data_IF_279875745473
#
_entry.id   IF_279875745473
#
_cell.length_a   1.000
_cell.length_b   1.000
_cell.length_c   1.000
_cell.angle_alpha   90.00
_cell.angle_beta   90.00
_cell.angle_gamma   90.00
#
_symmetry.space_group_name_H-M   'P 1'
#
loop_
_entity.id
_entity.type
_entity.pdbx_description
1 polymer ?
#
# COMPACT_ATOMS: atom_id res chain seq x y z
N UNK A 1 30.61 37.64 20.34
CA UNK A 1 31.07 36.05 19.86
C UNK A 1 30.74 34.79 20.57
N UNK A 2 30.33 33.75 20.17
CA UNK A 2 29.55 33.56 18.32
C UNK A 2 28.57 33.00 17.54
N UNK A 3 27.59 34.18 17.07
CA UNK A 3 26.59 33.19 16.11
C UNK A 3 27.05 32.34 15.26
N UNK A 4 26.48 31.27 16.00
CA UNK A 4 26.20 29.82 14.97
C UNK A 4 24.79 30.15 14.18
N UNK A 5 25.01 31.03 12.74
CA UNK A 5 24.09 30.92 11.56
C UNK A 5 24.07 29.67 11.42
N UNK A 6 22.63 29.04 11.46
CA UNK A 6 22.06 28.14 11.22
C UNK A 6 21.67 27.91 9.48
N UNK A 7 22.46 28.14 8.64
CA UNK A 7 22.69 28.18 7.19
C UNK A 7 21.63 26.76 6.65
N UNK A 8 20.02 27.33 6.61
CA UNK A 8 19.33 26.27 5.97
C UNK A 8 19.22 26.34 4.86
N UNK A 9 20.12 25.03 4.14
CA UNK A 9 20.47 24.41 2.94
C UNK A 9 19.13 24.62 2.39
N UNK A 10 19.06 25.34 1.77
CA UNK A 10 17.40 25.41 0.48
C UNK A 10 17.96 24.27 -0.33
N UNK A 11 16.86 23.37 0.15
CA UNK A 11 17.04 22.53 -1.61
C UNK A 11 16.49 22.92 -2.34
N UNK A 12 17.92 22.13 -3.72
CA UNK A 12 17.09 22.65 -4.48
C UNK A 12 15.83 22.59 -5.14
N UNK A 13 15.09 23.02 -6.11
CA UNK A 13 13.95 22.59 -6.23
C UNK A 13 13.96 22.47 -7.73
N UNK A 14 13.51 21.34 -8.42
CA UNK A 14 13.29 20.96 -9.77
C UNK A 14 11.96 21.16 -10.66
N UNK A 15 12.22 21.71 -11.75
CA UNK A 15 10.99 21.70 -12.90
C UNK A 15 11.01 20.32 -13.68
N UNK A 16 10.16 19.95 -14.28
CA UNK A 16 9.84 18.63 -15.19
C UNK A 16 9.14 19.54 -16.49
N UNK A 17 9.68 19.11 -18.16
CA UNK A 17 9.43 20.02 -18.75
C UNK A 17 9.00 18.49 -19.60
N UNK A 18 8.12 18.45 -20.39
CA UNK A 18 7.18 17.59 -21.47
C UNK A 18 6.75 17.76 -22.30
N UNK A 19 7.05 17.56 -23.54
CA UNK A 19 6.31 18.02 -24.82
C UNK A 19 5.48 19.92 -24.55
N UNK A 20 6.76 20.50 -24.53
CA UNK A 20 6.41 21.66 -23.47
C UNK A 20 5.81 22.57 -22.27
N UNK A 21 4.82 21.67 -21.89
CA UNK A 21 4.45 21.88 -20.61
C UNK A 21 5.35 21.49 -19.59
N UNK A 22 5.61 22.62 -18.08
CA UNK A 22 6.28 22.99 -17.53
C UNK A 22 5.45 22.60 -16.60
N UNK A 23 6.29 21.63 -15.48
CA UNK A 23 5.56 21.30 -13.90
C UNK A 23 6.92 21.68 -13.16
N UNK A 24 6.08 21.87 -11.72
CA UNK A 24 6.65 22.18 -10.55
C UNK A 24 6.48 23.40 -9.93
N UNK A 25 7.43 24.03 -9.19
CA UNK A 25 8.72 23.30 -8.81
C UNK A 25 8.20 21.95 -7.21
N UNK A 26 9.14 21.37 -7.65
CA UNK A 26 9.16 19.58 -7.01
C UNK A 26 10.67 19.42 -6.37
N UNK A 27 10.47 19.14 -4.57
CA UNK A 27 11.85 18.60 -4.20
C UNK A 27 12.71 17.36 -4.89
N UNK A 28 13.68 17.24 -4.68
CA UNK A 28 14.46 16.20 -5.20
C UNK A 28 13.87 14.69 -4.97
N UNK A 29 13.17 14.61 -3.99
CA UNK A 29 12.78 13.61 -2.84
C UNK A 29 10.90 13.28 -4.14
N UNK A 30 10.56 14.25 -4.48
CA UNK A 30 9.19 14.16 -5.29
C UNK A 30 9.83 13.64 -6.39
N UNK A 31 10.43 14.03 -7.55
CA UNK A 31 10.57 14.12 -8.66
C UNK A 31 11.38 12.11 -8.84
N UNK A 32 12.29 12.17 -7.80
CA UNK A 32 12.79 10.42 -7.41
C UNK A 32 11.65 9.82 -7.54
N UNK A 33 10.76 10.43 -6.50
CA UNK A 33 9.23 9.36 -6.65
C UNK A 33 8.42 9.22 -8.11
N UNK A 34 8.02 10.75 -8.79
CA UNK A 34 7.61 10.51 -9.63
C UNK A 34 8.05 9.67 -10.83
N UNK A 35 9.65 9.87 -11.36
CA UNK A 35 10.56 9.09 -11.90
C UNK A 35 10.13 7.53 -11.94
N UNK A 36 10.22 7.03 -10.52
CA UNK A 36 10.32 5.63 -9.92
C UNK A 36 8.34 5.57 -10.33
N UNK A 37 7.56 5.75 -10.23
CA UNK A 37 5.88 5.46 -10.71
C UNK A 37 6.09 6.26 -12.07
N UNK A 38 6.62 6.32 -12.74
CA UNK A 38 6.53 6.81 -14.28
C UNK A 38 5.82 7.79 -14.33
N UNK A 39 5.43 8.52 -13.46
CA UNK A 39 4.69 9.92 -13.77
C UNK A 39 5.76 10.65 -14.58
N UNK A 40 6.98 10.90 -14.56
CA UNK A 40 7.76 11.37 -15.19
C UNK A 40 8.84 10.17 -15.78
N UNK A 41 9.05 10.49 -16.86
CA UNK A 41 9.65 9.67 -18.10
C UNK A 41 11.31 9.63 -17.62
N UNK A 42 12.10 9.02 -18.07
CA UNK A 42 13.75 8.89 -17.98
C UNK A 42 14.20 9.92 -19.11
N UNK A 43 13.57 9.87 -20.19
CA UNK A 43 13.87 10.97 -21.55
C UNK A 43 12.97 12.41 -21.69
N UNK A 44 11.88 12.69 -20.21
CA UNK A 44 11.35 13.70 -19.85
C UNK A 44 13.10 14.83 -19.76
N UNK A 45 12.49 16.23 -19.30
CA UNK A 45 13.38 16.81 -19.15
C UNK A 45 13.82 17.60 -17.74
N UNK A 46 14.24 18.16 -16.95
CA UNK A 46 14.23 18.91 -15.75
C UNK A 46 15.35 19.92 -15.78
N UNK A 47 15.05 20.56 -14.70
CA UNK A 47 15.98 21.86 -14.69
C UNK A 47 15.42 22.55 -13.47
N UNK A 48 16.51 23.41 -13.16
CA UNK A 48 16.17 24.18 -11.45
C UNK A 48 16.12 25.46 -11.31
N UNK A 49 16.55 26.16 -13.21
CA UNK A 49 16.14 27.39 -13.47
C UNK A 49 15.49 27.73 -14.36
N UNK A 50 14.91 26.50 -15.34
CA UNK A 50 13.87 26.60 -16.41
C UNK A 50 14.47 27.74 -17.83
N UNK A 51 16.14 27.06 -17.64
CA UNK A 51 17.08 27.78 -18.83
C UNK A 51 17.35 26.54 -19.45
N UNK A 52 18.30 25.92 -18.16
CA UNK A 52 19.31 24.55 -18.75
C UNK A 52 18.31 23.34 -18.31
N UNK A 53 17.79 22.58 -19.36
CA UNK A 53 17.05 21.53 -19.63
C UNK A 53 17.86 20.36 -19.78
N UNK A 54 17.93 19.43 -19.25
CA UNK A 54 18.87 18.13 -19.26
C UNK A 54 17.36 16.81 -18.99
N UNK A 55 17.70 15.75 -20.24
CA UNK A 55 16.93 14.46 -19.39
C UNK A 55 17.19 14.07 -18.04
N UNK A 56 15.97 13.60 -17.57
CA UNK A 56 16.23 13.26 -16.31
C UNK A 56 16.97 11.60 -15.87
N UNK A 57 17.14 10.66 -16.81
CA UNK A 57 18.47 9.80 -17.13
C UNK A 57 20.09 10.61 -16.68
N UNK A 58 20.02 11.67 -17.08
CA UNK A 58 21.63 12.61 -17.14
C UNK A 58 21.76 12.91 -15.82
N UNK A 59 20.70 12.87 -14.68
CA UNK A 59 20.51 13.46 -13.50
C UNK A 59 20.77 12.83 -12.46
N UNK A 60 21.53 12.38 -11.90
CA UNK A 60 21.80 11.35 -10.83
C UNK A 60 21.18 11.97 -9.85
N UNK A 61 20.85 13.24 -9.58
CA UNK A 61 19.96 13.73 -8.23
C UNK A 61 18.39 13.28 -8.25
N UNK A 62 18.40 13.19 -9.42
CA UNK A 62 16.77 13.31 -9.42
C UNK A 62 16.14 11.64 -10.15
N UNK A 63 16.78 10.78 -10.76
CA UNK A 63 16.81 9.29 -10.90
C UNK A 63 17.04 8.68 -9.72
N UNK A 64 16.19 7.52 -9.21
CA UNK A 64 16.72 7.40 -7.90
C UNK A 64 17.35 5.66 -8.52
N UNK A 65 18.17 5.21 -7.11
CA UNK A 65 19.24 4.24 -7.03
C UNK A 65 19.06 2.80 -7.82
N UNK A 66 17.61 2.75 -7.67
CA UNK A 66 16.87 1.64 -8.17
C UNK A 66 16.78 1.82 -9.52
N UNK A 67 16.25 3.05 -10.37
CA UNK A 67 15.88 2.88 -11.75
C UNK A 67 17.83 3.06 -12.48
N UNK A 68 18.39 3.33 -11.49
CA UNK A 68 19.78 3.55 -12.49
C UNK A 68 20.56 2.17 -12.34
N UNK A 69 20.50 1.50 -11.53
CA UNK A 69 20.56 -0.10 -10.96
C UNK A 69 19.91 -0.90 -12.04
N UNK A 70 18.38 -0.58 -12.26
CA UNK A 70 17.89 -1.22 -13.07
C UNK A 70 17.68 -1.39 -14.67
N UNK A 71 18.20 0.60 -14.85
CA UNK A 71 18.96 0.44 -16.42
C UNK A 71 20.37 0.15 -16.52
N UNK A 72 21.21 -0.35 -15.66
CA UNK A 72 21.99 -0.67 -16.25
C UNK A 72 22.37 -2.15 -16.04
N UNK A 73 21.64 -3.44 -15.42
CA UNK A 73 22.01 -4.47 -14.82
C UNK A 73 20.53 -4.83 -15.82
N UNK A 74 19.35 -3.86 -16.20
CA UNK A 74 18.30 -4.64 -16.44
C UNK A 74 17.42 -6.06 -15.50
N UNK A 75 17.71 -5.36 -14.18
CA UNK A 75 16.73 -5.86 -12.73
C UNK A 75 15.71 -5.31 -12.56
N UNK A 76 14.72 -6.22 -13.04
CA UNK A 76 13.45 -5.94 -13.29
C UNK A 76 12.69 -6.42 -11.93
N UNK A 77 13.52 -7.05 -11.38
CA UNK A 77 12.84 -7.43 -10.04
C UNK A 77 12.96 -6.60 -9.19
N UNK A 78 14.20 -5.93 -8.95
CA UNK A 78 14.19 -4.23 -8.39
C UNK A 78 13.27 -3.28 -8.53
N UNK A 79 12.97 -2.93 -9.44
CA UNK A 79 12.31 -2.46 -10.25
C UNK A 79 10.82 -1.90 -9.73
N UNK A 80 9.81 -3.51 -9.74
CA UNK A 80 8.92 -3.94 -9.26
C UNK A 80 9.11 -3.78 -7.55
N UNK A 81 9.66 -4.39 -7.51
CA UNK A 81 9.65 -4.33 -5.98
C UNK A 81 9.43 -2.77 -5.02
N UNK A 82 10.14 -2.08 -5.83
CA UNK A 82 10.31 -0.70 -5.66
C UNK A 82 9.56 0.34 -6.02
N UNK A 83 8.59 -0.12 -7.42
CA UNK A 83 7.73 0.13 -7.45
C UNK A 83 6.55 -0.18 -6.75
N UNK A 84 6.25 -1.31 -6.55
CA UNK A 84 4.88 -1.52 -4.98
C UNK A 84 4.85 -0.69 -4.23
N UNK A 85 6.20 -0.82 -3.47
CA UNK A 85 6.78 -0.05 -2.06
C UNK A 85 5.98 1.80 -2.30
N UNK A 86 6.24 2.23 -3.33
CA UNK A 86 5.72 3.55 -3.27
C UNK A 86 4.43 3.93 -4.32
N UNK A 87 4.11 2.95 -4.76
CA UNK A 87 2.32 2.78 -5.39
C UNK A 87 1.14 3.54 -4.49
N UNK A 88 1.32 4.66 -3.83
CA UNK A 88 0.15 5.77 -3.69
C UNK A 88 -0.58 6.00 -5.07
N UNK A 89 -0.84 5.53 -6.02
CA UNK A 89 -1.47 5.83 -7.16
C UNK A 89 -2.82 5.22 -6.88
N UNK A 90 -3.68 6.32 -6.41
CA UNK A 90 -5.35 5.81 -6.33
C UNK A 90 -5.88 5.89 -7.20
N UNK A 91 -6.78 4.66 -7.79
CA UNK A 91 -7.43 3.63 -8.54
C UNK A 91 -8.51 4.89 -9.39
N UNK A 92 -8.89 5.75 -8.88
CA UNK A 92 -9.68 6.77 -9.03
C UNK A 92 -9.14 8.08 -10.16
N UNK A 93 -7.67 8.22 -10.03
CA UNK A 93 -6.87 9.11 -11.33
C UNK A 93 -7.63 8.60 -12.62
N UNK A 94 -7.81 8.02 -12.51
CA UNK A 94 -8.95 7.26 -13.84
C UNK A 94 -9.98 7.36 -13.89
N UNK A 95 -11.16 7.32 -12.75
CA UNK A 95 -12.69 7.18 -12.96
C UNK A 95 -13.16 8.79 -13.08
N UNK A 96 -12.99 9.54 -14.12
CA UNK A 96 -13.39 10.89 -14.95
C UNK A 96 -14.05 10.13 -15.74
N UNK A 97 -14.59 10.22 -16.71
CA UNK A 97 -15.00 9.54 -17.88
C UNK A 97 -14.42 8.20 -18.07
N UNK A 98 -15.33 7.45 -17.76
CA UNK A 98 -15.54 6.56 -18.37
C UNK A 98 -16.94 5.91 -19.59
N UNK A 99 -16.87 6.79 -20.21
CA UNK A 99 -18.22 6.47 -21.14
C UNK A 99 -17.48 7.69 -22.47
N UNK A 100 -16.77 7.45 -23.56
CA UNK A 100 -16.23 7.67 -24.75
C UNK A 100 -15.45 7.09 -25.54
N UNK A 101 -16.18 6.40 -26.68
CA UNK A 101 -14.96 5.80 -27.43
C UNK A 101 -14.19 6.79 -28.21
N UNK A 102 -13.77 8.08 -28.35
CA UNK A 102 -13.51 8.72 -28.71
C UNK A 102 -12.02 9.31 -27.75
N UNK A 103 -11.82 8.61 -26.53
CA UNK A 103 -10.88 8.47 -26.12
C UNK A 103 -9.92 7.56 -26.13
N UNK A 104 -10.15 6.15 -26.48
CA UNK A 104 -9.30 4.98 -27.59
C UNK A 104 -8.34 5.71 -28.73
N UNK A 105 -8.82 6.39 -29.17
CA UNK A 105 -8.50 7.10 -30.65
C UNK A 105 -7.27 8.27 -30.21
N UNK A 106 -7.72 9.32 -29.04
CA UNK A 106 -6.53 10.17 -29.06
C UNK A 106 -4.97 9.67 -27.98
N UNK A 107 -4.87 8.06 -27.39
CA UNK A 107 -4.04 7.43 -27.16
C UNK A 107 -3.07 6.91 -28.14
N UNK A 108 -2.87 7.31 -29.23
CA UNK A 108 -1.87 6.88 -30.28
C UNK A 108 -0.47 7.54 -29.80
N UNK A 109 -0.53 8.99 -29.42
CA UNK A 109 0.96 9.54 -28.48
C UNK A 109 1.43 9.33 -27.21
N UNK A 110 -0.11 8.97 -25.86
CA UNK A 110 0.80 8.67 -25.31
C UNK A 110 1.07 7.26 -24.49
N UNK A 111 2.23 6.37 -25.66
CA UNK A 111 3.29 5.60 -24.84
C UNK A 111 3.12 5.64 -23.74
N UNK A 112 2.38 5.54 -22.67
CA UNK A 112 2.64 5.30 -20.94
C UNK A 112 3.74 3.69 -21.41
N UNK A 113 4.82 3.64 -20.90
CA UNK A 113 5.51 2.42 -20.82
C UNK A 113 4.43 1.37 -20.35
N UNK A 114 4.63 0.01 -20.62
CA UNK A 114 3.85 -1.11 -20.51
C UNK A 114 3.76 -1.28 -18.95
N UNK A 115 2.80 -1.39 -17.99
CA UNK A 115 2.88 -1.41 -16.20
C UNK A 115 2.89 -2.61 -16.23
N UNK A 116 3.68 -3.56 -15.62
CA UNK A 116 3.93 -4.89 -15.10
C UNK A 116 2.63 -5.09 -14.59
N UNK A 117 2.00 -6.16 -15.38
CA UNK A 117 0.75 -7.11 -14.22
C UNK A 117 0.60 -7.29 -13.08
N UNK A 118 1.39 -7.59 -12.23
CA UNK A 118 2.10 -7.59 -11.25
C UNK A 118 1.25 -6.05 -10.22
N UNK A 119 1.65 -4.96 -10.85
CA UNK A 119 1.99 -3.66 -10.37
C UNK A 119 -0.14 -3.60 -10.71
N UNK A 120 -0.66 -3.84 -11.43
CA UNK A 120 -1.70 -3.79 -11.33
C UNK A 120 -2.60 -4.36 -10.94
N UNK A 121 -2.59 -5.52 -10.63
CA UNK A 121 -2.77 -6.70 -9.92
C UNK A 121 -3.00 -6.22 -8.36
N UNK A 122 -2.06 -5.61 -8.11
CA UNK A 122 -1.65 -4.67 -6.28
C UNK A 122 -2.37 -3.58 -5.46
N UNK A 123 -2.83 -2.82 -7.17
CA UNK A 123 -3.41 -1.69 -7.10
C UNK A 123 -4.75 -1.75 -7.30
N UNK A 124 -5.01 -3.15 -8.05
CA UNK A 124 -6.92 -3.70 -7.88
C UNK A 124 -6.96 -3.97 -6.56
N UNK A 125 -6.12 -4.95 -5.96
CA UNK A 125 -6.66 -5.40 -4.94
C UNK A 125 -6.62 -4.02 -3.99
N UNK A 126 -6.15 -3.53 -3.85
CA UNK A 126 -6.05 -2.31 -2.57
C UNK A 126 -7.35 -1.14 -2.96
N UNK A 127 -7.76 -1.54 -4.71
CA UNK A 127 -9.37 -0.41 -4.76
C UNK A 127 -10.25 -1.34 -4.32
N UNK A 128 -10.15 -2.97 -4.59
CA UNK A 128 -11.49 -4.11 -3.94
C UNK A 128 -11.63 -3.92 -2.95
N UNK A 129 -10.57 -3.25 -2.10
CA UNK A 129 -10.44 -3.29 -0.29
C UNK A 129 -10.93 -1.92 -0.37
N UNK A 130 -11.08 -0.59 -0.95
CA UNK A 130 -11.50 0.44 -0.42
C UNK A 130 -13.09 0.35 -1.32
N UNK A 131 -12.94 -0.16 -1.93
CA UNK A 131 -14.36 -0.19 -2.60
C UNK A 131 -15.78 -1.15 -1.64
N UNK A 132 -14.92 -1.86 -0.95
CA UNK A 132 -15.99 -2.94 -0.34
C UNK A 132 -16.45 -2.17 0.64
N UNK A 133 -16.20 -1.22 0.56
CA UNK A 133 -16.91 -0.15 1.27
C UNK A 133 -17.69 1.39 1.00
N UNK A 134 -18.14 1.12 -0.20
CA UNK A 134 -18.71 1.76 -0.98
C UNK A 134 -20.00 0.59 -2.27
N UNK A 135 -21.00 1.19 -1.42
CA UNK A 135 -22.35 0.22 -2.05
C UNK A 135 -22.41 1.69 -3.18
N UNK A 136 -22.61 0.75 -4.52
CA UNK A 136 -22.73 0.91 -5.85
C UNK A 136 -24.40 1.88 -5.59
N UNK A 137 -24.63 3.24 -5.98
CA UNK A 137 -25.83 3.46 -5.83
C UNK A 137 -26.65 2.13 -7.39
N UNK A 138 -28.18 2.04 -6.99
CA UNK A 138 -28.51 1.04 -7.18
C UNK A 138 -29.37 1.41 -8.11
N UNK A 139 -29.98 0.84 -9.76
CA UNK A 139 -30.31 1.88 -11.00
C UNK A 139 -32.02 1.97 -10.06
N UNK A 140 -32.95 3.20 -10.40
CA UNK A 140 -33.98 3.42 -10.03
C UNK A 140 -35.40 2.41 -9.71
N UNK A 141 -35.31 1.53 -10.54
CA UNK A 141 -36.51 0.45 -10.77
C UNK A 141 -36.01 -0.36 -10.10
N UNK A 142 -34.77 -1.08 -9.45
CA UNK A 142 -34.23 -1.33 -8.42
C UNK A 142 -33.95 -1.00 -7.09
N UNK A 143 -34.26 0.53 -6.84
CA UNK A 143 -34.60 1.16 -6.06
C UNK A 143 -36.02 0.97 -5.16
N UNK A 144 -36.95 1.00 -6.51
CA UNK A 144 -38.35 0.98 -5.83
C UNK A 144 -38.59 -0.65 -5.13
N UNK A 145 -37.62 -1.71 -5.62
CA UNK A 145 -38.19 -3.04 -5.33
C UNK A 145 -37.37 -3.14 -3.98
N UNK A 146 -36.05 -2.23 -4.00
CA UNK A 146 -35.21 -2.64 -2.57
C UNK A 146 -35.58 -1.80 -1.97
N UNK A 147 -36.04 -0.82 -2.07
CA UNK A 147 -37.16 0.09 -0.93
C UNK A 147 -38.66 -0.87 -0.88
N UNK A 148 -39.12 -1.51 -1.24
CA UNK A 148 -40.09 -2.49 -0.57
C UNK A 148 -39.90 -3.38 0.37
N UNK A 149 -38.84 -4.15 -0.31
CA UNK A 149 -37.60 -5.24 0.61
C UNK A 149 -37.35 -4.53 1.79
N UNK A 150 -36.62 -3.83 1.79
CA UNK A 150 -36.05 -2.58 3.38
C UNK A 150 -36.91 -2.28 4.17
N UNK A 151 -38.15 -1.87 3.28
CA UNK A 151 -39.37 -1.71 4.41
C UNK A 151 -39.76 -3.63 5.09
N UNK A 152 -40.07 -3.94 4.38
CA UNK A 152 -40.53 -5.67 4.84
C UNK A 152 -39.26 -5.65 5.60
N UNK A 153 -38.21 -5.59 5.22
CA UNK A 153 -36.69 -6.33 6.14
C UNK A 153 -36.20 -5.38 7.15
N UNK A 154 -36.51 -3.97 7.16
CA UNK A 154 -36.70 -2.73 8.16
C UNK A 154 -38.19 -3.83 9.33
N UNK A 155 -39.10 -4.04 9.13
CA UNK A 155 -40.12 -4.28 10.12
C UNK A 155 -39.64 -5.94 10.16
N UNK A 156 -39.12 -6.73 9.57
CA UNK A 156 -38.70 -7.56 10.20
C UNK A 156 -37.39 -7.88 11.19
N UNK A 157 -36.37 -6.71 10.87
CA UNK A 157 -35.13 -6.48 11.20
C UNK A 157 -35.72 -5.83 12.84
N UNK A 158 -36.41 -4.55 13.05
CA UNK A 158 -36.95 -4.31 13.83
C UNK A 158 -37.75 -5.47 14.34
N UNK A 159 -38.03 -6.55 14.04
CA UNK A 159 -38.96 -7.85 14.80
C UNK A 159 -37.58 -8.73 15.33
N UNK A 160 -36.67 -9.07 14.97
CA UNK A 160 -35.42 -9.51 14.91
C UNK A 160 -34.28 -8.93 15.54
N UNK A 161 -33.93 -7.97 15.69
CA UNK A 161 -32.83 -7.07 15.85
C UNK A 161 -32.38 -6.74 14.78
N UNK A 162 -32.04 -6.00 14.18
CA UNK A 162 -31.19 -5.31 13.33
C UNK A 162 -29.65 -5.80 13.38
N UNK A 163 -29.26 -6.42 12.30
CA UNK A 163 -27.69 -6.90 12.45
C UNK A 163 -27.19 -5.27 12.55
N UNK A 164 -26.11 -5.18 13.60
CA UNK A 164 -25.34 -4.54 14.36
C UNK A 164 -24.69 -3.32 13.21
N UNK A 165 -24.79 -2.45 12.99
CA UNK A 165 -24.30 -1.54 11.79
C UNK A 165 -22.59 -1.96 12.52
N UNK A 166 -21.82 -1.91 11.52
CA UNK A 166 -20.56 -1.80 11.83
C UNK A 166 -19.76 -0.60 12.45
N UNK A 167 -19.23 -0.47 13.55
CA UNK A 167 -19.14 0.72 14.26
C UNK A 167 -18.55 1.60 13.56
N UNK A 168 -17.89 3.02 12.99
CA UNK A 168 -17.70 3.95 12.91
C UNK A 168 -16.15 3.46 13.59
N UNK A 169 -14.90 3.56 12.30
CA UNK A 169 -13.41 3.30 13.05
C UNK A 169 -13.37 4.65 14.33
N UNK A 170 -13.19 3.84 15.42
CA UNK A 170 -12.58 5.14 16.53
C UNK A 170 -11.28 4.80 16.96
N UNK A 171 -10.52 5.29 16.75
CA UNK A 171 -8.85 5.33 17.17
C UNK A 171 -8.43 5.38 18.68
N UNK A 172 -9.42 6.69 18.97
CA UNK A 172 -9.49 6.34 20.85
C UNK A 172 -10.22 5.36 21.98
N UNK A 173 -10.88 4.15 21.13
CA UNK A 173 -11.58 3.28 21.27
C UNK A 173 -10.13 2.54 22.72
N UNK A 174 -10.72 1.78 23.90
CA UNK A 174 -9.29 0.58 24.36
C UNK A 174 -9.13 -0.11 23.71
N UNK A 175 -7.95 -1.51 23.51
CA UNK A 175 -7.79 -2.15 23.13
C UNK A 175 -8.43 -3.70 23.31
N UNK A 176 -9.74 -3.59 22.25
CA UNK A 176 -10.17 -5.09 22.97
C UNK A 176 -10.25 -6.12 21.40
N UNK A 177 -11.22 -7.41 21.46
CA UNK A 177 -11.37 -8.04 20.58
C UNK A 177 -12.27 -7.23 19.28
N UNK A 178 -11.50 -7.43 18.17
CA UNK A 178 -12.77 -7.04 17.12
C UNK A 178 -12.75 -5.49 17.09
N UNK A 179 -11.98 -4.97 17.93
CA UNK A 179 -12.01 -3.47 18.21
C UNK A 179 -11.48 -2.57 16.79
N UNK A 180 -12.15 -1.18 16.38
CA UNK A 180 -12.53 -0.87 15.11
C UNK A 180 -11.44 0.39 14.71
N UNK A 181 -10.05 -0.28 14.49
CA UNK A 181 -8.70 0.90 14.04
C UNK A 181 -8.80 1.15 13.38
N UNK A 182 -9.88 1.08 12.07
CA UNK A 182 -9.18 0.94 10.38
C UNK A 182 -9.02 2.81 10.22
N UNK A 183 -7.97 2.65 9.22
CA UNK A 183 -7.23 4.30 8.59
C UNK A 183 -6.92 5.16 10.07
N UNK A 184 -6.77 4.54 11.54
CA UNK A 184 -5.74 5.02 12.78
C UNK A 184 -4.56 5.26 12.86
N UNK A 185 -3.99 6.13 12.91
CA UNK A 185 -2.32 6.43 12.87
C UNK A 185 -1.93 5.96 14.52
N UNK A 186 -1.69 4.61 14.62
CA UNK A 186 -1.35 4.33 16.32
C UNK A 186 0.43 3.91 16.07
N UNK A 187 1.11 4.77 15.73
CA UNK A 187 2.30 4.48 15.81
C UNK A 187 2.91 4.47 17.16
N UNK A 188 4.15 3.68 17.62
CA UNK A 188 4.61 3.74 18.67
C UNK A 188 3.56 3.00 19.93
N UNK A 189 2.61 2.48 19.77
CA UNK A 189 1.67 1.58 20.56
C UNK A 189 2.18 0.75 20.87
N UNK A 190 1.95 0.70 22.24
CA UNK A 190 2.40 0.04 23.68
C UNK A 190 1.27 -1.26 23.57
N UNK A 191 1.14 -2.46 23.27
CA UNK A 191 -0.43 -3.13 23.79
C UNK A 191 0.46 -4.97 23.64
N UNK A 192 1.91 -5.00 24.47
CA UNK A 192 2.20 -6.44 24.65
C UNK A 192 1.29 -7.27 25.57
N UNK A 193 1.12 -8.57 24.90
CA UNK A 193 0.42 -9.23 25.28
C UNK A 193 -1.18 -9.16 25.19
N UNK A 194 -1.62 -8.47 24.22
CA UNK A 194 -3.08 -7.69 24.30
C UNK A 194 -3.69 -8.60 23.41
N UNK A 195 -5.00 -8.72 23.72
CA UNK A 195 -5.49 -9.37 22.83
C UNK A 195 -7.01 -8.89 22.12
N UNK A 196 -6.16 -9.20 21.01
CA UNK A 196 -7.16 -8.22 20.16
C UNK A 196 -7.27 -9.13 18.90
N UNK A 197 -8.00 -9.99 19.30
CA UNK A 197 -9.08 -11.16 18.34
C UNK A 197 -9.98 -10.78 16.91
N UNK A 198 -9.96 -10.84 15.87
CA UNK A 198 -10.71 -9.97 14.90
C UNK A 198 -10.56 -8.78 15.08
N UNK A 199 -9.31 -7.91 15.09
CA UNK A 199 -9.15 -6.20 15.07
C UNK A 199 -9.37 -5.91 13.96
N UNK A 200 -9.50 -5.06 13.76
CA UNK A 200 -9.49 -4.17 12.00
C UNK A 200 -8.73 -3.23 11.88
N UNK A 201 -7.86 -3.53 11.40
CA UNK A 201 -6.46 -2.02 11.86
C UNK A 201 -6.35 -2.00 10.02
N UNK A 202 -6.83 -2.55 8.79
CA UNK A 202 -6.86 -2.14 7.71
C UNK A 202 -6.45 -0.54 7.30
N UNK A 203 -5.80 -0.28 6.43
CA UNK A 203 -4.97 0.96 6.03
C UNK A 203 -4.76 2.06 6.91
N UNK A 204 -4.27 1.34 8.15
CA UNK A 204 -4.06 2.17 9.51
C UNK A 204 -2.32 2.41 9.55
N UNK A 205 -2.07 2.67 10.48
CA UNK A 205 0.22 3.07 10.67
C UNK A 205 -0.18 2.48 12.21
N UNK A 206 0.79 1.94 12.52
CA UNK A 206 1.26 1.23 13.43
C UNK A 206 2.73 0.66 14.10
N UNK A 207 3.59 1.92 13.57
CA UNK A 207 5.03 1.72 13.09
C UNK A 207 5.51 2.12 14.77
N UNK A 208 6.71 0.63 14.59
CA UNK A 208 7.76 0.90 15.53
C UNK A 208 6.65 0.44 16.77
N UNK A 209 5.45 -0.23 16.97
CA UNK A 209 4.31 -0.99 18.16
C UNK A 209 5.29 -1.37 18.26
N UNK A 210 4.83 -1.97 20.16
CA UNK A 210 5.18 -3.12 21.02
C UNK A 210 4.36 -3.72 20.75
N UNK A 211 4.09 -5.20 20.13
CA UNK A 211 2.71 -6.09 20.05
C UNK A 211 3.10 -7.79 20.58
N UNK A 212 4.67 -7.47 21.49
CA UNK A 212 4.84 -9.02 21.38
C UNK A 212 3.83 -9.78 22.20
N UNK A 213 4.02 -11.33 21.87
CA UNK A 213 3.23 -12.04 22.22
C UNK A 213 1.31 -11.55 22.13
N UNK A 214 1.06 -10.10 21.58
CA UNK A 214 -0.63 -10.21 21.23
C UNK A 214 -1.11 -11.17 20.74
N UNK A 215 -2.09 -11.71 20.52
CA UNK A 215 -3.26 -11.90 20.13
C UNK A 215 -3.91 -11.40 19.01
N UNK A 216 -3.76 -11.71 17.74
CA UNK A 216 -4.37 -11.20 16.65
C UNK A 216 -4.89 -11.87 15.11
N UNK A 217 -5.46 -13.11 16.16
CA UNK A 217 -5.70 -14.43 15.40
C UNK A 217 -7.06 -13.39 14.80
N UNK A 218 -7.47 -13.78 13.01
CA UNK A 218 -8.31 -13.27 12.14
C UNK A 218 -8.69 -11.78 11.97
N UNK A 219 -7.50 -11.07 12.45
CA UNK A 219 -7.29 -9.47 12.43
C UNK A 219 -7.09 -9.08 10.78
N UNK A 220 -8.47 -8.33 10.22
CA UNK A 220 -8.30 -7.45 9.30
C UNK A 220 -7.34 -6.42 9.08
N UNK A 221 -5.50 -6.92 9.24
CA UNK A 221 -4.74 -5.65 9.22
C UNK A 221 -4.18 -5.91 7.16
N UNK A 222 -5.29 -5.88 6.72
CA UNK A 222 -4.88 -5.57 4.97
C UNK A 222 -4.30 -4.05 4.85
N UNK A 223 -2.97 -3.76 4.14
CA UNK A 223 -2.33 -2.79 3.82
C UNK A 223 -1.83 -1.52 4.77
N UNK A 224 -2.02 -2.53 6.25
CA UNK A 224 -1.33 -1.70 7.54
C UNK A 224 -0.27 -1.38 7.38
N UNK A 225 0.31 -0.56 7.80
CA UNK A 225 1.80 -0.05 8.00
C UNK A 225 2.29 -0.43 9.84
N UNK A 226 2.91 -1.77 9.61
CA UNK A 226 3.73 -2.37 10.83
C UNK A 226 5.42 -2.31 11.12
N UNK A 227 5.82 -0.82 9.89
CA UNK A 227 7.34 -1.39 9.92
C UNK A 227 7.90 -0.80 11.15
N UNK A 228 9.03 -1.61 11.54
CA UNK A 228 9.71 -1.37 12.46
C UNK A 228 9.33 -2.01 14.18
N UNK A 229 8.04 -2.79 13.81
CA UNK A 229 7.38 -3.31 15.38
C UNK A 229 7.60 -4.47 15.82
N UNK A 230 7.49 -4.52 16.69
CA UNK A 230 7.72 -6.11 17.01
C UNK A 230 6.57 -6.52 17.63
N UNK A 231 6.15 -7.58 16.73
CA UNK A 231 5.15 -8.90 16.67
C UNK A 231 5.66 -10.11 17.34
N UNK A 232 7.32 -10.20 17.75
CA UNK A 232 7.60 -11.76 18.11
C UNK A 232 6.61 -12.43 19.35
N UNK A 233 6.62 -13.79 19.15
CA UNK A 233 5.21 -14.24 19.64
C UNK A 233 3.96 -14.24 19.49
N UNK A 234 3.84 -13.38 18.49
CA UNK A 234 2.61 -12.72 18.73
C UNK A 234 1.34 -13.87 17.64
N UNK A 235 0.35 -14.62 17.86
CA UNK A 235 -0.45 -15.13 17.08
C UNK A 235 -1.31 -14.28 16.33
N UNK A 236 -1.08 -15.15 14.98
CA UNK A 236 -1.85 -14.08 13.85
C UNK A 236 -2.30 -15.05 12.80
N UNK A 237 -3.01 -16.26 13.31
CA UNK A 237 -3.58 -17.45 12.71
C UNK A 237 -4.69 -16.83 11.84
N UNK A 238 -4.76 -17.36 10.58
CA UNK A 238 -5.83 -17.05 9.54
C UNK A 238 -5.63 -15.41 9.31
N UNK A 239 -5.16 -14.48 9.80
CA UNK A 239 -5.08 -12.80 9.83
C UNK A 239 -4.95 -12.61 8.75
N UNK A 240 -5.60 -11.49 7.90
CA UNK A 240 -5.57 -10.98 6.71
C UNK A 240 -4.57 -9.43 6.75
N UNK A 241 -3.61 -9.96 5.95
CA UNK A 241 -2.28 -9.35 6.14
C UNK A 241 -2.08 -8.80 4.74
N UNK A 242 -2.64 -8.96 3.68
CA UNK A 242 -2.54 -8.68 2.23
C UNK A 242 -2.06 -6.81 1.73
N UNK A 243 -1.04 -7.33 1.17
CA UNK A 243 -0.60 -5.55 1.20
C UNK A 243 0.44 -5.05 1.99
N UNK A 244 0.08 -5.91 3.43
CA UNK A 244 0.95 -5.02 4.50
C UNK A 244 2.34 -3.92 4.71
N UNK A 245 2.80 -3.51 5.16
CA UNK A 245 3.75 -3.33 5.12
C UNK A 245 4.74 -3.80 6.59
N UNK A 246 5.64 -4.46 6.60
CA UNK A 246 6.58 -5.13 7.73
C UNK A 246 7.60 -5.10 7.39
N UNK A 247 8.54 -4.18 7.11
CA UNK A 247 9.79 -3.93 6.96
C UNK A 247 10.61 -3.77 8.17
N UNK A 248 11.34 -4.62 8.76
CA UNK A 248 12.48 -4.50 9.72
C UNK A 248 11.14 -4.90 11.21
N UNK A 249 10.35 -5.54 10.76
CA UNK A 249 9.26 -6.36 11.74
C UNK A 249 10.17 -7.13 12.89
N UNK A 250 9.56 -7.34 13.78
CA UNK A 250 10.07 -8.92 14.40
C UNK A 250 8.62 -9.89 14.28
N UNK A 251 9.05 -10.84 13.57
CA UNK A 251 7.78 -11.53 13.90
C UNK A 251 8.87 -12.87 14.36
N UNK A 252 9.57 -12.75 14.79
CA UNK A 252 10.54 -13.80 15.63
C UNK A 252 8.91 -14.99 16.56
N UNK A 253 9.40 -16.10 16.25
CA UNK A 253 8.35 -17.18 16.88
C UNK A 253 6.75 -16.91 16.86
N UNK A 254 6.02 -15.99 15.69
CA UNK A 254 4.82 -15.88 15.40
C UNK A 254 4.52 -16.84 14.87
N UNK A 255 2.99 -17.36 15.14
CA UNK A 255 2.17 -18.05 14.54
C UNK A 255 1.67 -17.26 13.14
N UNK A 256 1.69 -17.70 11.94
CA UNK A 256 1.49 -16.90 10.63
C UNK A 256 0.79 -18.27 10.30
N UNK A 257 -0.05 -19.45 10.70
CA UNK A 257 -0.74 -20.42 10.19
C UNK A 257 -1.55 -20.00 9.72
N UNK A 258 -1.88 -20.11 8.05
CA UNK A 258 -3.09 -19.95 7.32
C UNK A 258 -2.89 -18.23 7.12
N UNK A 259 -2.25 -16.94 7.47
CA UNK A 259 -2.39 -15.77 7.10
C UNK A 259 -2.20 -15.71 5.87
N UNK A 260 -2.85 -14.50 5.22
CA UNK A 260 -2.63 -14.10 3.83
C UNK A 260 -2.11 -12.75 3.87
N UNK A 261 -0.71 -13.47 3.32
CA UNK A 261 0.72 -11.87 3.25
C UNK A 261 0.70 -11.98 1.48
N UNK A 262 -0.32 -11.96 0.62
CA UNK A 262 -0.04 -11.67 -0.55
C UNK A 262 0.04 -10.58 -0.32
N UNK A 263 0.93 -9.89 -1.71
CA UNK A 263 1.69 -8.66 -1.64
C UNK A 263 2.26 -7.72 -0.62
N UNK A 264 2.23 -8.48 0.53
CA UNK A 264 2.95 -8.01 1.82
C UNK A 264 4.40 -7.55 1.36
N UNK A 265 5.11 -6.51 2.37
CA UNK A 265 6.54 -6.39 1.66
C UNK A 265 7.04 -6.65 3.29
N UNK A 266 8.14 -7.64 3.52
CA UNK A 266 8.60 -8.13 4.55
C UNK A 266 10.11 -7.83 4.95
N UNK A 267 10.60 -6.60 3.96
CA UNK A 267 11.81 -6.63 4.00
C UNK A 267 12.54 -6.11 5.21
N UNK A 268 13.85 -7.23 5.24
CA UNK A 268 14.57 -6.96 6.69
C UNK A 268 13.77 -7.66 7.65
N UNK A 269 12.61 -8.24 7.88
CA UNK A 269 11.70 -9.16 8.74
C UNK A 269 12.50 -10.27 9.17
N UNK A 270 12.08 -10.03 10.74
CA UNK A 270 12.99 -11.49 11.14
C UNK A 270 12.03 -12.55 11.78
N UNK A 271 11.81 -13.42 10.43
CA UNK A 271 11.08 -14.79 11.03
C UNK A 271 11.49 -16.04 11.89
N UNK A 272 12.69 -15.88 12.56
CA UNK A 272 13.39 -16.99 12.92
C UNK A 272 12.18 -17.44 14.15
N UNK A 273 12.33 -18.57 13.82
CA UNK A 273 11.40 -19.59 14.37
C UNK A 273 9.47 -19.85 14.59
N UNK A 274 9.59 -18.45 13.35
CA UNK A 274 8.05 -18.53 13.42
C UNK A 274 6.75 -19.30 12.39
N UNK A 275 5.91 -20.18 13.03
CA UNK A 275 5.31 -21.04 12.10
C UNK A 275 4.21 -20.51 10.94
N UNK A 276 5.23 -20.44 9.67
CA UNK A 276 4.17 -19.60 8.19
C UNK A 276 3.54 -21.01 7.73
N UNK A 277 3.23 -21.95 7.88
CA UNK A 277 2.33 -23.09 7.85
C UNK A 277 1.24 -22.25 6.87
N UNK A 278 1.30 -22.94 5.54
CA UNK A 278 -0.18 -22.53 4.88
C UNK A 278 -0.44 -21.20 5.05
N UNK A 279 0.84 -20.34 5.39
CA UNK A 279 0.42 -18.51 5.14
C UNK A 279 0.54 -18.64 3.44
N UNK A 280 -0.33 -17.77 2.96
CA UNK A 280 0.16 -17.18 1.48
C UNK A 280 0.18 -15.99 1.31
N UNK A 281 1.86 -16.37 0.20
CA UNK A 281 2.93 -14.93 0.00
C UNK A 281 3.26 -14.70 -1.48
N UNK A 282 1.59 -14.84 -1.85
CA UNK A 282 1.64 -14.26 -3.27
C UNK A 282 1.76 -13.02 -3.40
N UNK A 283 2.84 -12.98 -4.93
CA UNK A 283 3.84 -11.78 -4.96
C UNK A 283 3.76 -10.80 -3.63
N UNK A 284 4.77 -11.26 -2.42
CA UNK A 284 4.82 -10.57 -1.09
C UNK A 284 6.65 -10.27 -1.59
N UNK A 285 7.08 -8.94 -1.07
CA UNK A 285 8.70 -8.91 -1.36
C UNK A 285 8.86 -9.74 0.23
N UNK A 286 9.81 -10.64 0.19
CA UNK A 286 10.44 -11.52 1.18
C UNK A 286 11.77 -10.50 1.90
N UNK A 287 11.98 -11.53 2.57
CA UNK A 287 12.55 -10.95 3.80
C UNK A 287 14.47 -10.62 3.33
N UNK A 288 14.30 -10.82 2.22
CA UNK A 288 15.86 -10.55 1.43
C UNK A 288 15.42 -9.89 0.24
N UNK A 289 14.21 -9.04 0.37
CA UNK A 289 14.38 -8.40 -0.90
C UNK A 289 13.67 -8.90 -2.13
N UNK A 290 13.43 -10.60 -2.14
CA UNK A 290 13.01 -11.21 -3.64
C UNK A 290 11.62 -11.35 -3.68
N UNK A 291 11.17 -11.24 -4.59
CA UNK A 291 9.47 -11.24 -4.86
C UNK A 291 9.30 -12.80 -5.23
N UNK A 292 8.46 -12.95 -4.23
CA UNK A 292 7.47 -14.40 -4.37
C UNK A 292 6.64 -14.55 -5.57
N UNK A 293 6.54 -15.81 -6.17
CA UNK A 293 5.86 -15.98 -6.80
C UNK A 293 4.45 -15.91 -6.69
N UNK A 294 3.23 -15.90 -7.72
CA UNK A 294 1.98 -16.64 -7.29
C UNK A 294 2.11 -18.39 -6.96
N UNK A 295 1.22 -18.90 -6.14
CA UNK A 295 1.06 -19.82 -5.14
C UNK A 295 2.12 -20.16 -4.27
N UNK A 296 2.49 -19.30 -4.17
CA UNK A 296 3.73 -19.25 -2.44
C UNK A 296 3.06 -19.54 -1.46
N UNK A 297 3.04 -20.68 -1.07
CA UNK A 297 2.43 -21.24 0.31
C UNK A 297 3.33 -21.37 1.27
N UNK A 298 3.20 -20.87 2.49
CA UNK A 298 4.37 -21.21 3.37
C UNK A 298 5.61 -21.64 3.11
N UNK A 299 5.99 -20.75 2.18
CA UNK A 299 7.52 -21.15 1.32
C UNK A 299 7.64 -19.73 0.27
N UNK A 300 8.14 -18.54 0.39
CA UNK A 300 8.45 -18.04 -1.24
C UNK A 300 9.50 -18.93 -2.51
N UNK A 301 8.28 -18.84 -2.64
CA UNK A 301 8.80 -19.60 -4.94
C UNK A 301 9.62 -18.71 -5.17
N UNK A 302 10.86 -18.56 -5.38
CA UNK A 302 11.38 -17.33 -5.78
C UNK A 302 12.16 -17.77 -7.08
N UNK A 303 11.85 -17.14 -8.74
CA UNK A 303 12.35 -17.67 -10.06
C UNK A 303 13.69 -17.73 -10.03
N UNK A 304 14.11 -19.02 -10.46
CA UNK A 304 15.55 -19.61 -10.50
C UNK A 304 16.46 -18.38 -11.37
#
# INVERSE_FOLDING_TARGET
MTEKKSESKKQKLWYVRRDGEIKGPHPPGAIRRFVLLGRVRVDDEVSIDKIDWLPVSKVPDVVPPEIRKALEIGDKELLITSRLREDERNGRERRVAADDRTYRQRRKGERRQAELEIIQNHRQAKIDLLERRRKKPLPLFSMIIVGTLVLLAVGFGIYLGAPASIPDPDCDSQPAPGVNWRNCKLDGLQLESAELDGVQLSNGSVRGAKLSGGKFNHGDMQYVDLSESDLSYAELKSASMKGATLRYTDLSYADLSGADLSFADLTGANLGGAAIKQARLDNAIWINGALCQPGSLGSCLIKP
#
